data_IF_811078339187
#
_entry.id   IF_811078339187
#
_cell.length_a   1.000
_cell.length_b   1.000
_cell.length_c   1.000
_cell.angle_alpha   90.00
_cell.angle_beta   90.00
_cell.angle_gamma   90.00
#
_symmetry.space_group_name_H-M   'P 1'
#
loop_
_entity.id
_entity.type
_entity.pdbx_description
1 polymer ?
#
# COMPACT_ATOMS: atom_id res chain seq x y z
N UNK A 1 -19.52 -11.33 12.05
CA UNK A 1 -18.35 -11.93 11.80
C UNK A 1 -18.29 -13.12 10.50
N UNK A 2 -17.47 -13.68 9.45
CA UNK A 2 -17.58 -14.23 8.84
C UNK A 2 -18.08 -15.62 9.26
N UNK A 3 -18.78 -15.91 8.04
CA UNK A 3 -19.21 -17.50 8.90
C UNK A 3 -18.52 -18.64 8.14
N UNK A 4 -18.38 -19.71 9.17
CA UNK A 4 -17.31 -21.04 8.96
C UNK A 4 -17.32 -21.56 7.85
N UNK A 5 -18.36 -21.30 6.92
CA UNK A 5 -17.95 -22.02 6.14
C UNK A 5 -17.85 -20.95 4.14
N UNK A 6 -17.42 -19.65 4.77
CA UNK A 6 -17.21 -19.06 3.88
C UNK A 6 -15.78 -18.80 4.40
N UNK A 7 -14.69 -18.50 2.53
CA UNK A 7 -13.52 -18.01 2.45
C UNK A 7 -13.51 -16.92 1.46
N UNK A 8 -12.74 -15.60 1.82
CA UNK A 8 -12.40 -14.73 1.43
C UNK A 8 -11.16 -14.44 1.33
N UNK A 9 -10.92 -13.96 -0.14
CA UNK A 9 -9.20 -13.73 -0.42
C UNK A 9 -9.53 -12.82 -1.30
N UNK A 10 -8.46 -12.36 -1.83
CA UNK A 10 -8.13 -10.86 -1.91
C UNK A 10 -6.82 -11.08 -3.42
N UNK A 11 -7.29 -10.09 -4.46
CA UNK A 11 -6.23 -9.94 -5.72
C UNK A 11 -6.37 -8.81 -6.16
N UNK A 12 -5.36 -8.38 -7.23
CA UNK A 12 -5.24 -7.05 -8.25
C UNK A 12 -4.20 -6.99 -9.01
N UNK A 13 -4.29 -6.49 -9.84
CA UNK A 13 -3.78 -6.56 -10.99
C UNK A 13 -2.73 -4.53 -10.51
N UNK A 14 -1.76 -4.64 -12.09
CA UNK A 14 -0.46 -3.53 -11.89
C UNK A 14 -1.25 -2.74 -13.27
N UNK A 15 -1.80 -3.83 -13.76
CA UNK A 15 -2.32 -2.87 -15.60
C UNK A 15 -3.25 -3.37 -15.72
N UNK A 16 -4.56 -2.77 -15.05
CA UNK A 16 -5.70 -2.82 -15.50
C UNK A 16 -6.37 -2.30 -16.57
N UNK A 17 -5.57 -1.86 -17.37
CA UNK A 17 -5.74 -1.64 -19.27
C UNK A 17 -5.07 -2.39 -19.67
N UNK A 18 -4.35 -3.29 -19.84
CA UNK A 18 -4.23 -4.52 -20.85
C UNK A 18 -5.44 -5.84 -20.72
N UNK A 19 -5.33 -5.61 -21.82
CA UNK A 19 -6.76 -7.27 -22.18
C UNK A 19 -5.90 -8.25 -21.82
N UNK A 20 -6.64 -9.56 -21.09
CA UNK A 20 -6.60 -10.56 -20.38
C UNK A 20 -5.88 -11.39 -21.35
N UNK A 21 -5.71 -12.56 -20.92
CA UNK A 21 -5.13 -13.67 -21.45
C UNK A 21 -6.51 -14.66 -21.92
N UNK A 22 -7.44 -14.84 -20.82
CA UNK A 22 -8.46 -15.34 -21.27
C UNK A 22 -10.29 -15.11 -20.93
N UNK A 23 -9.76 -13.40 -20.45
CA UNK A 23 -11.33 -12.45 -20.79
C UNK A 23 -10.48 -11.28 -21.85
N UNK A 24 -11.33 -11.47 -23.09
CA UNK A 24 -10.41 -10.44 -23.99
C UNK A 24 -10.70 -8.96 -23.93
N UNK A 25 -10.51 -8.64 -22.31
CA UNK A 25 -11.31 -7.43 -22.50
C UNK A 25 -10.48 -7.05 -21.05
N UNK A 26 -9.86 -5.34 -21.02
CA UNK A 26 -9.47 -4.65 -19.96
C UNK A 26 -9.54 -5.06 -18.75
N UNK A 27 -9.42 -5.50 -17.59
CA UNK A 27 -9.51 -5.33 -16.00
C UNK A 27 -10.65 -4.43 -16.28
N UNK A 28 -10.44 -2.79 -16.08
CA UNK A 28 -11.07 -1.93 -16.06
C UNK A 28 -11.96 -1.99 -16.14
N UNK A 29 -12.67 -2.74 -17.83
CA UNK A 29 -13.74 -2.98 -18.39
C UNK A 29 -14.63 -4.28 -17.76
N UNK A 30 -14.02 -4.93 -16.90
CA UNK A 30 -14.24 -6.20 -16.77
C UNK A 30 -15.63 -6.46 -15.36
N UNK A 31 -16.35 -6.89 -15.11
CA UNK A 31 -17.09 -7.43 -13.87
C UNK A 31 -16.75 -8.55 -13.14
N UNK A 32 -17.36 -8.76 -12.05
CA UNK A 32 -16.48 -9.51 -10.56
C UNK A 32 -16.56 -11.00 -11.64
N UNK A 33 -17.25 -11.85 -12.40
CA UNK A 33 -17.39 -12.88 -12.90
C UNK A 33 -16.06 -12.90 -13.94
N UNK A 34 -15.86 -11.83 -14.76
CA UNK A 34 -15.15 -11.88 -15.59
C UNK A 34 -13.42 -11.75 -15.08
N UNK A 35 -13.48 -11.19 -13.73
CA UNK A 35 -12.01 -11.17 -13.08
C UNK A 35 -12.21 -12.59 -12.61
N UNK A 36 -13.06 -13.61 -12.02
CA UNK A 36 -12.55 -14.82 -11.51
C UNK A 36 -12.09 -15.97 -13.14
N UNK A 37 -12.90 -15.72 -14.17
CA UNK A 37 -12.83 -16.51 -15.07
C UNK A 37 -11.28 -16.05 -15.60
N UNK A 38 -10.77 -14.82 -15.54
CA UNK A 38 -9.64 -14.37 -15.90
C UNK A 38 -8.65 -15.14 -15.09
N UNK A 39 -8.89 -15.69 -13.76
CA UNK A 39 -8.11 -15.79 -12.56
C UNK A 39 -8.19 -17.67 -13.07
N UNK A 40 -9.13 -18.40 -12.91
CA UNK A 40 -9.83 -19.48 -13.49
C UNK A 40 -8.75 -20.31 -14.33
N UNK A 41 -8.17 -19.20 -15.39
CA UNK A 41 -7.60 -19.87 -16.91
C UNK A 41 -6.38 -19.86 -16.20
N UNK A 42 -5.41 -18.38 -15.25
CA UNK A 42 -4.27 -18.71 -15.41
C UNK A 42 -3.86 -19.82 -14.37
N UNK A 43 -4.76 -19.99 -13.37
CA UNK A 43 -4.72 -21.09 -12.29
C UNK A 43 -4.98 -22.45 -12.97
N UNK A 44 -6.08 -23.08 -14.23
CA UNK A 44 -6.10 -23.93 -15.13
C UNK A 44 -7.10 -24.87 -14.11
N UNK A 45 -8.17 -24.43 -13.27
CA UNK A 45 -9.30 -24.96 -12.72
C UNK A 45 -10.30 -24.88 -13.54
N UNK A 46 -11.00 -25.81 -12.38
CA UNK A 46 -12.52 -26.50 -13.31
C UNK A 46 -13.41 -25.00 -12.53
N UNK A 47 -13.82 -24.49 -13.99
CA UNK A 47 -14.33 -23.03 -13.70
C UNK A 47 -16.11 -23.09 -12.14
N UNK A 48 -16.45 -24.18 -12.38
CA UNK A 48 -17.09 -24.59 -10.90
C UNK A 48 -17.06 -24.60 -9.69
N UNK A 49 -15.38 -24.21 -9.58
CA UNK A 49 -14.61 -23.43 -8.59
C UNK A 49 -15.12 -22.28 -7.76
N UNK A 50 -15.62 -21.39 -9.33
CA UNK A 50 -16.31 -19.88 -8.55
C UNK A 50 -17.79 -19.80 -8.68
N UNK A 51 -18.20 -20.99 -8.94
CA UNK A 51 -19.95 -21.03 -9.15
C UNK A 51 -20.87 -19.88 -8.06
N UNK A 52 -20.53 -20.13 -6.81
CA UNK A 52 -20.93 -20.43 -5.60
C UNK A 52 -20.00 -18.60 -5.24
N UNK A 53 -18.92 -18.34 -5.77
CA UNK A 53 -18.32 -17.03 -5.47
C UNK A 53 -18.94 -15.60 -5.91
N UNK A 54 -18.31 -14.62 -5.33
CA UNK A 54 -18.96 -13.37 -5.00
C UNK A 54 -17.55 -12.72 -5.08
N UNK A 55 -17.50 -12.13 -6.33
CA UNK A 55 -16.20 -11.16 -6.84
C UNK A 55 -16.97 -9.77 -6.41
N UNK A 56 -16.38 -8.73 -5.79
CA UNK A 56 -16.18 -7.33 -5.44
C UNK A 56 -15.40 -6.49 -6.43
N UNK A 57 -15.50 -6.33 -7.65
CA UNK A 57 -14.46 -4.96 -8.01
C UNK A 57 -14.21 -3.65 -7.33
N UNK A 58 -13.59 -3.65 -7.24
CA UNK A 58 -12.86 -2.18 -6.59
C UNK A 58 -12.19 -1.15 -7.09
N UNK A 59 -12.36 -0.43 -8.16
CA UNK A 59 -10.89 0.54 -8.69
C UNK A 59 -11.05 2.13 -7.71
N UNK A 60 -9.91 1.46 -7.63
CA UNK A 60 -9.09 2.81 -6.74
C UNK A 60 -8.45 3.70 -7.38
N UNK A 61 -8.83 4.87 -8.31
CA UNK A 61 -7.81 5.87 -8.99
C UNK A 61 -6.76 6.25 -8.05
N UNK A 62 -6.64 6.55 -7.25
CA UNK A 62 -5.16 6.80 -6.21
C UNK A 62 -4.43 6.19 -5.50
N UNK A 63 -5.28 4.86 -5.47
CA UNK A 63 -4.47 3.67 -4.62
C UNK A 63 -2.66 3.73 -4.66
N UNK A 64 -2.62 4.16 -5.90
CA UNK A 64 -0.68 3.80 -5.62
C UNK A 64 0.32 5.75 -5.75
N UNK A 65 -0.95 6.71 -5.94
CA UNK A 65 -0.78 8.16 -5.91
C UNK A 65 0.42 8.75 -5.08
N UNK A 66 0.43 8.08 -3.75
CA UNK A 66 1.93 8.10 -2.65
C UNK A 66 3.05 7.90 -3.51
N UNK A 67 3.18 7.23 -4.58
CA UNK A 67 4.60 7.04 -5.03
C UNK A 67 4.69 7.41 -6.46
N UNK A 68 3.85 8.33 -6.96
CA UNK A 68 3.97 9.24 -7.71
C UNK A 68 5.60 9.87 -7.18
N UNK A 69 6.36 10.28 -8.53
CA UNK A 69 7.48 11.07 -8.68
C UNK A 69 7.46 12.38 -7.86
N UNK A 70 8.63 12.86 -6.89
CA UNK A 70 7.92 14.31 -6.30
C UNK A 70 9.47 15.08 -6.26
N UNK A 71 8.96 16.23 -5.47
CA UNK A 71 10.17 16.89 -5.20
C UNK A 71 9.90 17.21 -3.48
N UNK A 72 10.87 17.77 -2.69
CA UNK A 72 11.07 17.41 -1.27
C UNK A 72 9.94 18.39 -1.12
N UNK A 73 9.60 19.10 -1.43
CA UNK A 73 8.60 20.08 -1.49
C UNK A 73 7.09 20.09 -1.40
N UNK A 74 6.34 18.67 -2.08
CA UNK A 74 5.46 18.97 -2.47
C UNK A 74 4.76 18.24 -1.43
N UNK A 75 5.48 17.75 -0.34
CA UNK A 75 4.54 17.45 0.72
C UNK A 75 4.95 18.23 2.20
N UNK A 76 3.77 18.87 2.43
CA UNK A 76 3.98 19.73 3.66
C UNK A 76 4.67 18.92 5.17
N UNK A 77 5.39 19.68 5.79
CA UNK A 77 5.66 18.50 6.99
C UNK A 77 4.46 18.10 8.14
N UNK A 78 4.47 17.49 8.67
CA UNK A 78 3.48 17.02 9.61
C UNK A 78 3.11 18.41 10.20
N UNK A 79 3.95 19.35 10.82
CA UNK A 79 3.25 20.20 11.73
C UNK A 79 3.89 21.49 10.56
N UNK A 80 3.65 22.35 10.20
CA UNK A 80 4.66 23.40 9.22
C UNK A 80 5.17 24.44 10.16
N UNK A 81 6.51 24.66 10.13
CA UNK A 81 7.02 25.39 10.82
C UNK A 81 6.72 26.46 11.69
N UNK A 82 5.81 27.72 10.97
CA UNK A 82 4.83 28.58 11.49
C UNK A 82 3.55 28.16 12.30
N UNK A 83 3.38 26.72 12.02
CA UNK A 83 1.69 26.62 12.34
C UNK A 83 2.08 26.74 13.83
N UNK A 84 0.71 27.18 14.45
CA UNK A 84 0.77 27.32 15.77
C UNK A 84 -1.03 26.10 16.34
N UNK A 85 -1.80 25.59 15.71
CA UNK A 85 -2.92 24.74 15.82
C UNK A 85 -3.15 24.17 14.50
N UNK A 86 -2.35 23.97 13.91
CA UNK A 86 -2.52 22.29 12.40
C UNK A 86 -1.35 21.38 12.08
N UNK A 87 -1.93 20.83 11.89
CA UNK A 87 -1.54 19.77 11.51
C UNK A 87 -1.85 18.79 10.40
N UNK A 88 -1.00 18.30 9.49
CA UNK A 88 -1.56 16.86 8.54
C UNK A 88 -0.61 15.34 9.05
N UNK A 89 -1.45 14.91 8.99
CA UNK A 89 -1.52 13.40 9.15
C UNK A 89 -2.01 12.74 7.62
N UNK A 90 -1.38 12.26 7.42
CA UNK A 90 -1.53 11.39 6.07
C UNK A 90 -0.10 10.52 5.16
N UNK A 91 -0.54 9.84 4.26
CA UNK A 91 0.73 9.38 3.73
C UNK A 91 1.55 10.29 2.76
N UNK A 92 0.57 11.30 2.78
CA UNK A 92 1.29 13.00 1.93
C UNK A 92 1.93 13.90 2.56
N UNK A 93 2.35 13.21 4.28
CA UNK A 93 3.48 14.43 4.73
C UNK A 93 4.82 14.00 4.33
N UNK A 94 5.93 14.96 4.63
CA UNK A 94 6.80 15.18 4.92
C UNK A 94 7.84 14.17 6.23
N UNK A 95 7.85 13.13 6.02
CA UNK A 95 8.80 12.49 7.13
C UNK A 95 10.31 11.68 6.86
N UNK A 96 11.25 11.86 7.28
CA UNK A 96 12.51 11.63 6.72
C UNK A 96 12.64 10.12 7.29
N UNK A 97 13.04 9.44 5.97
CA UNK A 97 13.85 8.08 6.21
C UNK A 97 13.01 7.01 6.78
N UNK A 98 11.13 7.40 6.87
CA UNK A 98 10.55 6.68 7.08
C UNK A 98 9.69 6.24 5.54
N UNK A 99 8.63 5.20 5.09
CA UNK A 99 8.55 4.61 3.68
C UNK A 99 6.81 4.76 3.88
N UNK A 100 6.08 5.33 3.01
CA UNK A 100 4.78 6.08 2.82
C UNK A 100 3.98 4.27 1.97
N UNK A 101 2.76 4.21 2.01
CA UNK A 101 2.18 3.06 1.63
C UNK A 101 2.02 1.97 2.99
N UNK A 102 2.39 2.71 4.78
CA UNK A 102 2.40 1.86 5.76
C UNK A 102 1.69 2.55 6.42
N UNK A 103 1.06 1.81 7.75
CA UNK A 103 0.36 2.01 8.74
C UNK A 103 0.73 3.02 9.20
N UNK A 104 2.20 2.48 9.47
CA UNK A 104 3.62 3.30 10.27
C UNK A 104 3.44 4.17 10.08
N UNK A 105 3.74 4.60 8.69
CA UNK A 105 3.80 6.09 8.79
C UNK A 105 2.74 6.76 9.20
N UNK A 106 2.00 6.21 9.69
CA UNK A 106 0.53 7.09 9.21
C UNK A 106 0.62 7.91 11.39
N UNK A 107 0.72 6.68 11.74
CA UNK A 107 1.06 6.68 12.96
C UNK A 107 1.78 7.65 13.66
N UNK A 108 3.25 7.00 12.86
CA UNK A 108 4.24 8.35 13.27
C UNK A 108 4.19 9.93 12.82
N UNK A 109 3.06 9.67 12.09
CA UNK A 109 2.58 11.46 11.66
C UNK A 109 1.65 11.80 12.68
N UNK A 110 0.59 11.13 12.87
CA UNK A 110 -0.11 11.27 14.09
C UNK A 110 0.97 11.88 15.59
N UNK A 111 1.64 10.81 15.50
CA UNK A 111 2.63 10.83 16.73
C UNK A 111 3.38 12.42 16.73
N UNK A 112 3.91 12.82 15.73
CA UNK A 112 4.58 13.57 15.45
C UNK A 112 4.00 14.76 15.68
N UNK A 113 2.99 14.72 15.20
CA UNK A 113 1.75 16.14 14.84
C UNK A 113 1.38 16.44 16.53
N UNK A 114 1.33 15.39 17.16
CA UNK A 114 0.28 15.88 18.84
C UNK A 114 1.36 15.72 19.58
N UNK A 115 2.88 15.35 19.93
CA UNK A 115 3.93 15.63 20.60
C UNK A 115 4.53 17.26 20.02
N UNK A 116 5.05 17.14 19.07
CA UNK A 116 4.67 18.92 18.86
C UNK A 116 3.58 19.72 18.62
N UNK A 117 2.45 19.64 18.68
CA UNK A 117 1.40 20.66 19.14
C UNK A 117 1.32 20.87 20.54
N UNK A 118 1.06 19.60 21.25
CA UNK A 118 0.67 19.30 22.94
C UNK A 118 2.22 19.73 23.71
N UNK A 119 3.46 19.83 22.97
CA UNK A 119 4.94 20.41 23.89
C UNK A 119 5.19 18.96 24.35
N UNK A 120 4.61 17.62 23.82
CA UNK A 120 5.16 16.28 24.71
C UNK A 120 6.69 16.00 24.63
N UNK A 121 6.92 16.35 26.05
CA UNK A 121 8.90 16.01 26.06
C UNK A 121 8.88 14.75 26.11
N UNK A 122 8.94 14.29 24.90
CA UNK A 122 9.25 12.39 24.82
C UNK A 122 10.14 12.78 23.42
N UNK A 123 10.59 11.94 22.96
CA UNK A 123 11.35 11.49 21.22
C UNK A 123 10.44 10.61 20.69
N UNK A 124 10.02 10.75 19.50
CA UNK A 124 9.09 9.75 18.37
C UNK A 124 10.40 8.42 18.59
N UNK A 125 9.95 7.44 18.45
CA UNK A 125 11.26 6.37 17.88
C UNK A 125 11.50 6.28 16.93
N UNK A 126 12.85 6.34 16.48
CA UNK A 126 13.40 6.60 15.18
C UNK A 126 13.33 5.42 14.44
N UNK A 127 13.23 5.55 12.96
CA UNK A 127 13.26 4.17 12.17
C UNK A 127 14.53 3.47 12.37
N UNK A 128 14.36 2.30 12.20
CA UNK A 128 15.55 1.30 12.15
C UNK A 128 16.08 1.16 11.15
N UNK A 129 17.62 1.59 11.66
CA UNK A 129 18.92 1.74 10.40
C UNK A 129 19.65 0.41 10.20
N UNK A 130 18.54 -1.05 9.55
CA UNK A 130 18.86 -1.81 9.36
C UNK A 130 19.52 -1.78 7.82
N UNK A 131 19.47 -0.79 7.14
CA UNK A 131 20.22 -0.55 6.07
C UNK A 131 22.06 -0.27 6.49
N UNK A 132 22.05 -0.06 7.45
CA UNK A 132 23.22 0.64 7.89
C UNK A 132 24.18 -1.04 8.99
N UNK A 133 23.73 -1.71 9.01
CA UNK A 133 23.78 -2.72 9.98
C UNK A 133 24.96 -3.93 8.64
N UNK A 134 26.05 -4.25 9.14
CA UNK A 134 26.98 -4.82 7.99
C UNK A 134 26.70 -6.40 8.14
N UNK A 135 25.81 -7.41 8.85
CA UNK A 135 25.45 -8.52 8.53
C UNK A 135 24.41 -8.21 7.11
N UNK A 136 23.20 -7.52 7.60
CA UNK A 136 22.35 -7.39 6.27
C UNK A 136 22.81 -6.57 5.52
N UNK A 137 23.68 -6.18 4.97
CA UNK A 137 24.52 -5.60 3.75
C UNK A 137 24.95 -6.56 3.41
N UNK A 138 25.75 -7.40 4.01
CA UNK A 138 26.40 -8.80 3.34
C UNK A 138 25.16 -9.64 3.22
N UNK A 139 24.31 -9.71 3.68
CA UNK A 139 23.29 -10.57 3.13
C UNK A 139 22.35 -9.97 1.79
N UNK A 140 22.32 -9.05 2.24
CA UNK A 140 21.69 -8.30 0.78
C UNK A 140 22.19 -9.10 -0.37
N UNK A 141 24.14 -8.31 -0.12
CA UNK A 141 25.02 -8.41 -1.53
C UNK A 141 24.52 -10.18 -1.61
N UNK A 142 24.86 -10.95 -0.81
CA UNK A 142 24.85 -12.41 -1.34
C UNK A 142 23.55 -12.81 -2.41
N UNK A 143 22.33 -12.01 -1.59
CA UNK A 143 21.27 -12.28 -2.27
C UNK A 143 20.96 -12.16 -3.69
N UNK A 144 21.51 -10.56 -3.70
CA UNK A 144 21.37 -10.32 -4.91
C UNK A 144 22.53 -10.79 -6.17
N UNK A 145 23.24 -12.02 -5.67
CA UNK A 145 23.80 -12.55 -6.48
C UNK A 145 23.82 -13.76 -6.68
N UNK A 146 22.92 -14.43 -5.87
CA UNK A 146 22.41 -15.68 -5.80
C UNK A 146 20.81 -15.88 -7.33
#
# INVERSE_FOLDING_TARGET
GQPKNVQVFWGYALHPDRVGNFVAKPMSDCGGAEILKELCGHLNFDPAVFDDAICIPCRMPYITSMFMPRNLTDRPLPVPKNSVNLAFVSQFVEIPDDVVFTVEYSVRAAQMAVYQLMKIDRPVPPVTRHNKSLAVIFATLEKAFA
#
